data_IF_724909685666
#
_entry.id   IF_724909685666
#
_cell.length_a   1.000
_cell.length_b   1.000
_cell.length_c   1.000
_cell.angle_alpha   90.00
_cell.angle_beta   90.00
_cell.angle_gamma   90.00
#
_symmetry.space_group_name_H-M   'P 1'
#
loop_
_entity.id
_entity.type
_entity.pdbx_description
1 polymer ?
2 non-polymer ?
3 non-polymer ?
4 water ?
#
# COMPACT_ATOMS: atom_id res chain seq x y z
N UNK A 9 -13.96 -18.21 -23.74
CA UNK A 9 -12.89 -17.49 -23.09
C UNK A 9 -12.03 -18.39 -22.28
N UNK A 10 -10.74 -18.23 -22.49
CA UNK A 10 -9.72 -18.89 -21.76
C UNK A 10 -9.68 -18.35 -20.34
N UNK A 11 -10.22 -17.17 -20.12
CA UNK A 11 -10.27 -16.61 -18.79
C UNK A 11 -11.35 -17.28 -17.96
N UNK A 12 -11.24 -17.20 -16.65
CA UNK A 12 -12.20 -17.77 -15.76
C UNK A 12 -12.84 -16.70 -14.95
N UNK A 13 -13.99 -17.01 -14.40
CA UNK A 13 -14.75 -16.09 -13.61
C UNK A 13 -14.73 -16.53 -12.20
N UNK A 14 -14.48 -15.62 -11.32
CA UNK A 14 -14.41 -15.90 -9.93
C UNK A 14 -15.29 -14.99 -9.12
N UNK A 15 -15.62 -15.46 -7.95
CA UNK A 15 -16.53 -14.87 -7.00
C UNK A 15 -15.92 -14.89 -5.61
N UNK A 16 -16.61 -14.33 -4.63
CA UNK A 16 -16.19 -14.38 -3.25
C UNK A 16 -16.04 -15.81 -2.80
N UNK A 17 -17.03 -16.59 -3.18
CA UNK A 17 -17.18 -18.01 -2.89
C UNK A 17 -16.17 -18.91 -3.49
N UNK A 18 -15.76 -18.59 -4.67
CA UNK A 18 -14.82 -19.39 -5.37
C UNK A 18 -13.38 -19.00 -5.26
N UNK A 19 -13.13 -17.85 -4.69
CA UNK A 19 -11.86 -17.20 -4.71
C UNK A 19 -10.73 -18.03 -4.13
N UNK A 20 -10.95 -18.65 -3.00
CA UNK A 20 -9.95 -19.44 -2.35
C UNK A 20 -9.46 -20.63 -3.18
N UNK A 21 -10.35 -21.39 -3.77
CA UNK A 21 -9.98 -22.46 -4.68
C UNK A 21 -9.40 -22.06 -6.03
N UNK A 22 -10.06 -21.14 -6.67
CA UNK A 22 -9.73 -20.67 -7.99
C UNK A 22 -8.50 -19.87 -8.10
N UNK A 23 -8.30 -19.01 -7.13
CA UNK A 23 -7.25 -18.07 -7.16
C UNK A 23 -6.19 -18.30 -6.13
N UNK A 24 -6.57 -18.35 -4.88
CA UNK A 24 -5.67 -18.41 -3.75
C UNK A 24 -4.79 -19.62 -3.56
N UNK A 25 -5.32 -20.76 -3.83
CA UNK A 25 -4.67 -22.01 -3.68
C UNK A 25 -4.07 -22.54 -4.95
N UNK A 26 -4.20 -21.79 -6.03
CA UNK A 26 -3.66 -22.17 -7.28
C UNK A 26 -2.17 -22.28 -7.26
N UNK A 27 -1.65 -23.36 -7.79
CA UNK A 27 -0.23 -23.55 -7.89
C UNK A 27 0.35 -22.80 -9.09
N UNK A 28 -0.52 -22.29 -9.90
CA UNK A 28 -0.17 -21.47 -11.02
C UNK A 28 -0.55 -20.00 -10.77
N UNK A 29 0.28 -19.05 -11.12
CA UNK A 29 -0.03 -17.66 -10.85
C UNK A 29 -1.30 -17.18 -11.51
N UNK A 30 -2.08 -16.40 -10.81
CA UNK A 30 -3.33 -15.89 -11.34
C UNK A 30 -3.37 -14.40 -11.40
N UNK A 31 -3.70 -13.90 -12.56
CA UNK A 31 -3.91 -12.52 -12.74
C UNK A 31 -5.40 -12.29 -12.64
N UNK A 32 -5.77 -11.48 -11.69
CA UNK A 32 -7.15 -11.15 -11.43
C UNK A 32 -7.47 -9.73 -11.84
N UNK A 33 -8.51 -9.64 -12.62
CA UNK A 33 -9.03 -8.42 -13.12
C UNK A 33 -10.27 -8.01 -12.33
N UNK A 34 -10.12 -6.96 -11.54
CA UNK A 34 -11.17 -6.41 -10.74
C UNK A 34 -11.82 -5.32 -11.59
N UNK A 35 -13.06 -5.58 -11.97
CA UNK A 35 -13.81 -4.80 -12.92
C UNK A 35 -15.29 -4.59 -12.55
N UNK A 36 -15.95 -3.67 -13.21
CA UNK A 36 -17.36 -3.43 -13.01
C UNK A 36 -18.23 -3.55 -14.24
N UNK A 37 -19.34 -4.20 -14.01
CA UNK A 37 -20.33 -4.45 -15.02
C UNK A 37 -20.83 -3.13 -15.58
N UNK A 38 -21.01 -2.13 -14.73
CA UNK A 38 -21.46 -0.81 -15.10
C UNK A 38 -20.36 0.17 -15.55
N UNK A 39 -19.12 -0.28 -15.60
CA UNK A 39 -18.08 0.62 -16.02
C UNK A 39 -17.62 0.21 -17.40
N UNK A 40 -17.82 1.09 -18.37
CA UNK A 40 -17.32 0.81 -19.69
C UNK A 40 -15.81 0.83 -19.91
N UNK A 41 -15.12 1.78 -19.33
CA UNK A 41 -13.67 1.85 -19.42
C UNK A 41 -12.96 0.70 -18.74
N UNK A 42 -13.63 0.05 -17.82
CA UNK A 42 -13.11 -1.09 -17.15
C UNK A 42 -13.19 -2.37 -17.96
N UNK A 43 -13.93 -2.34 -19.04
CA UNK A 43 -14.08 -3.50 -19.90
C UNK A 43 -13.09 -3.51 -21.02
N UNK A 44 -12.38 -2.43 -21.18
CA UNK A 44 -11.43 -2.29 -22.24
C UNK A 44 -10.30 -3.26 -22.22
N UNK A 45 -9.89 -3.63 -21.02
CA UNK A 45 -8.83 -4.59 -20.76
C UNK A 45 -9.17 -6.02 -20.99
N UNK A 46 -10.42 -6.32 -21.18
CA UNK A 46 -10.84 -7.67 -21.34
C UNK A 46 -10.28 -8.43 -22.52
N UNK A 47 -10.23 -7.85 -23.70
CA UNK A 47 -9.74 -8.56 -24.87
C UNK A 47 -8.30 -8.94 -24.78
N UNK A 48 -7.50 -8.04 -24.27
CA UNK A 48 -6.10 -8.20 -24.05
C UNK A 48 -5.78 -9.28 -23.06
N UNK A 49 -6.58 -9.37 -22.03
CA UNK A 49 -6.46 -10.41 -21.05
C UNK A 49 -6.77 -11.78 -21.63
N UNK A 50 -7.73 -11.81 -22.52
CA UNK A 50 -8.15 -12.94 -23.26
C UNK A 50 -7.07 -13.44 -24.19
N UNK A 51 -6.37 -12.53 -24.83
CA UNK A 51 -5.28 -12.93 -25.65
C UNK A 51 -4.22 -13.57 -24.82
N UNK A 52 -3.93 -12.98 -23.68
CA UNK A 52 -2.92 -13.46 -22.75
C UNK A 52 -3.22 -14.83 -22.12
N UNK A 53 -4.46 -15.06 -21.77
CA UNK A 53 -4.87 -16.30 -21.21
C UNK A 53 -4.63 -17.46 -22.16
N UNK A 54 -4.96 -17.27 -23.43
CA UNK A 54 -4.71 -18.25 -24.47
C UNK A 54 -3.27 -18.47 -24.86
N UNK A 55 -2.59 -17.39 -25.11
CA UNK A 55 -1.22 -17.36 -25.46
C UNK A 55 -0.27 -17.80 -24.37
N UNK A 56 -0.50 -17.45 -23.13
CA UNK A 56 0.41 -17.85 -22.10
C UNK A 56 -0.18 -18.80 -21.10
N UNK A 57 -1.09 -19.61 -21.55
CA UNK A 57 -1.87 -20.52 -20.74
C UNK A 57 -1.05 -21.44 -19.86
N UNK A 58 0.08 -21.91 -20.31
CA UNK A 58 0.91 -22.72 -19.46
C UNK A 58 1.51 -21.97 -18.29
N UNK A 59 1.92 -20.74 -18.50
CA UNK A 59 2.51 -19.94 -17.47
C UNK A 59 1.55 -19.22 -16.52
N UNK A 60 0.34 -18.91 -16.99
CA UNK A 60 -0.55 -18.09 -16.20
C UNK A 60 -2.04 -18.30 -16.45
N UNK A 61 -2.81 -18.15 -15.38
CA UNK A 61 -4.25 -18.16 -15.41
C UNK A 61 -4.77 -16.75 -15.29
N UNK A 62 -5.84 -16.45 -15.99
CA UNK A 62 -6.47 -15.15 -15.93
C UNK A 62 -7.88 -15.23 -15.39
N UNK A 63 -8.15 -14.47 -14.36
CA UNK A 63 -9.44 -14.47 -13.71
C UNK A 63 -10.11 -13.09 -13.75
N UNK A 64 -11.42 -13.08 -13.73
CA UNK A 64 -12.16 -11.85 -13.74
C UNK A 64 -13.10 -11.83 -12.56
N UNK A 65 -13.01 -10.79 -11.76
CA UNK A 65 -13.88 -10.59 -10.61
C UNK A 65 -14.66 -9.29 -10.72
N UNK A 66 -15.98 -9.42 -10.72
CA UNK A 66 -16.89 -8.28 -10.80
C UNK A 66 -17.10 -7.69 -9.42
N UNK A 67 -16.58 -6.49 -9.22
CA UNK A 67 -16.64 -5.84 -7.96
C UNK A 67 -18.03 -5.44 -7.61
N UNK A 68 -18.91 -5.36 -8.61
CA UNK A 68 -20.29 -4.96 -8.37
C UNK A 68 -21.06 -6.03 -7.59
N UNK A 69 -20.82 -7.28 -7.95
CA UNK A 69 -21.46 -8.41 -7.34
C UNK A 69 -20.62 -9.18 -6.30
N UNK A 70 -19.38 -8.78 -6.12
CA UNK A 70 -18.50 -9.36 -5.14
C UNK A 70 -17.79 -8.27 -4.38
N UNK A 71 -18.51 -7.44 -3.68
CA UNK A 71 -17.87 -6.34 -2.99
C UNK A 71 -16.86 -6.67 -1.90
N UNK A 72 -17.06 -7.69 -1.09
CA UNK A 72 -16.14 -7.99 -0.02
C UNK A 72 -14.73 -8.32 -0.49
N UNK A 73 -14.62 -9.11 -1.54
CA UNK A 73 -13.34 -9.51 -2.09
C UNK A 73 -12.53 -8.33 -2.61
N UNK A 74 -13.21 -7.43 -3.30
CA UNK A 74 -12.69 -6.20 -3.78
C UNK A 74 -12.23 -5.32 -2.64
N UNK A 75 -13.02 -5.17 -1.60
CA UNK A 75 -12.62 -4.45 -0.43
C UNK A 75 -11.46 -5.05 0.36
N UNK A 76 -11.47 -6.34 0.59
CA UNK A 76 -10.38 -7.03 1.28
C UNK A 76 -9.02 -6.82 0.61
N UNK A 77 -8.99 -6.82 -0.71
CA UNK A 77 -7.78 -6.63 -1.48
C UNK A 77 -7.53 -5.19 -1.85
N UNK A 78 -8.33 -4.35 -1.24
CA UNK A 78 -8.22 -2.93 -1.25
C UNK A 78 -8.16 -2.24 -2.57
N UNK A 79 -8.98 -2.71 -3.49
CA UNK A 79 -9.10 -2.15 -4.79
C UNK A 79 -9.76 -0.80 -4.70
N UNK A 80 -9.12 0.18 -5.28
CA UNK A 80 -9.54 1.53 -5.15
C UNK A 80 -9.92 2.14 -6.49
N UNK A 81 -9.36 1.62 -7.55
CA UNK A 81 -9.65 2.11 -8.85
C UNK A 81 -9.87 0.98 -9.81
N UNK A 82 -10.69 1.21 -10.80
CA UNK A 82 -10.97 0.18 -11.76
C UNK A 82 -10.64 0.58 -13.16
N UNK A 83 -10.24 -0.36 -13.97
CA UNK A 83 -9.98 -1.74 -13.59
C UNK A 83 -8.68 -1.90 -12.80
N UNK A 84 -8.54 -2.91 -11.96
CA UNK A 84 -7.29 -3.17 -11.29
C UNK A 84 -6.86 -4.60 -11.52
N UNK A 85 -5.60 -4.83 -11.79
CA UNK A 85 -5.12 -6.17 -11.92
C UNK A 85 -4.18 -6.53 -10.78
N UNK A 86 -4.47 -7.64 -10.11
CA UNK A 86 -3.64 -8.14 -9.06
C UNK A 86 -3.14 -9.54 -9.39
N UNK A 87 -1.86 -9.74 -9.31
CA UNK A 87 -1.31 -11.03 -9.59
C UNK A 87 -1.11 -11.78 -8.32
N UNK A 88 -1.70 -12.94 -8.25
CA UNK A 88 -1.65 -13.75 -7.08
C UNK A 88 -0.68 -14.90 -7.19
N UNK A 89 0.28 -14.97 -6.30
CA UNK A 89 1.24 -16.02 -6.28
C UNK A 89 1.34 -16.67 -4.93
N UNK A 90 1.08 -17.95 -4.84
CA UNK A 90 1.11 -18.67 -3.58
C UNK A 90 0.18 -18.09 -2.51
N UNK A 91 -0.93 -17.57 -2.96
CA UNK A 91 -1.94 -16.97 -2.15
C UNK A 91 -1.85 -15.51 -1.89
N UNK A 92 -0.79 -14.86 -2.27
CA UNK A 92 -0.60 -13.49 -1.98
C UNK A 92 -0.72 -12.64 -3.19
N UNK A 93 -1.18 -11.42 -2.95
CA UNK A 93 -1.23 -10.40 -3.97
C UNK A 93 0.13 -9.73 -4.04
N UNK A 94 0.95 -10.30 -4.90
CA UNK A 94 2.30 -9.92 -5.20
C UNK A 94 2.52 -8.79 -6.21
N UNK A 95 1.52 -8.50 -7.03
CA UNK A 95 1.58 -7.46 -8.03
C UNK A 95 0.28 -6.73 -8.23
N UNK A 96 0.30 -5.42 -8.27
CA UNK A 96 -0.86 -4.62 -8.56
C UNK A 96 -0.65 -3.67 -9.73
N UNK A 97 -1.55 -3.74 -10.70
CA UNK A 97 -1.48 -2.95 -11.91
C UNK A 97 -2.71 -2.10 -12.18
N UNK A 98 -2.48 -0.80 -12.24
CA UNK A 98 -3.47 0.21 -12.53
C UNK A 98 -3.08 0.95 -13.79
N UNK A 99 -4.07 1.50 -14.46
CA UNK A 99 -3.88 2.15 -15.74
C UNK A 99 -3.88 1.08 -16.81
N UNK A 100 -4.91 0.98 -17.60
CA UNK A 100 -4.96 -0.07 -18.64
C UNK A 100 -3.87 0.07 -19.68
N UNK A 101 -3.29 -1.05 -19.99
CA UNK A 101 -2.14 -1.12 -20.84
C UNK A 101 -2.36 -1.86 -22.12
N UNK A 102 -1.38 -1.77 -22.98
CA UNK A 102 -1.25 -2.57 -24.17
C UNK A 102 -0.69 -3.92 -23.76
N UNK A 103 -0.71 -4.90 -24.62
CA UNK A 103 -0.24 -6.19 -24.23
C UNK A 103 1.22 -6.30 -23.87
N UNK A 104 2.08 -5.67 -24.64
CA UNK A 104 3.50 -5.77 -24.41
C UNK A 104 3.90 -5.15 -23.13
N UNK A 105 3.27 -4.07 -22.81
CA UNK A 105 3.51 -3.40 -21.56
C UNK A 105 3.12 -4.19 -20.36
N UNK A 106 1.95 -4.83 -20.42
CA UNK A 106 1.42 -5.65 -19.36
C UNK A 106 2.25 -6.88 -19.09
N UNK A 107 2.69 -7.48 -20.18
CA UNK A 107 3.55 -8.63 -20.13
C UNK A 107 4.89 -8.29 -19.53
N UNK A 108 5.38 -7.11 -19.76
CA UNK A 108 6.61 -6.66 -19.16
C UNK A 108 6.51 -6.50 -17.65
N UNK A 109 5.42 -6.00 -17.16
CA UNK A 109 5.26 -5.92 -15.72
C UNK A 109 5.22 -7.25 -15.08
N UNK A 110 4.54 -8.17 -15.71
CA UNK A 110 4.39 -9.52 -15.21
C UNK A 110 5.58 -10.46 -15.22
N UNK A 111 6.54 -10.20 -16.10
CA UNK A 111 7.73 -10.99 -16.31
C UNK A 111 8.69 -11.00 -15.14
N UNK A 112 8.58 -9.98 -14.32
CA UNK A 112 9.36 -9.86 -13.12
C UNK A 112 9.04 -11.07 -12.29
N UNK A 113 7.78 -11.50 -12.29
CA UNK A 113 7.32 -12.65 -11.52
C UNK A 113 6.89 -13.88 -12.28
N UNK A 114 6.64 -13.79 -13.56
CA UNK A 114 6.22 -14.94 -14.34
C UNK A 114 7.19 -15.22 -15.47
N UNK A 115 7.61 -16.46 -15.57
CA UNK A 115 8.49 -16.97 -16.62
C UNK A 115 7.92 -16.91 -18.02
N UNK A 116 8.77 -16.64 -18.98
CA UNK A 116 8.38 -16.43 -20.36
C UNK A 116 7.87 -15.03 -20.49
N UNK B 9 -16.78 27.70 -6.49
CA UNK B 9 -16.27 26.45 -5.95
C UNK B 9 -14.85 26.57 -5.45
N UNK B 10 -14.69 26.62 -4.14
CA UNK B 10 -13.41 26.79 -3.47
C UNK B 10 -12.36 25.68 -3.66
N UNK B 11 -12.80 24.46 -3.76
CA UNK B 11 -11.90 23.36 -4.03
C UNK B 11 -11.27 23.40 -5.44
N UNK B 12 -10.10 22.81 -5.58
CA UNK B 12 -9.42 22.77 -6.84
C UNK B 12 -9.37 21.35 -7.38
N UNK B 13 -9.39 21.18 -8.67
CA UNK B 13 -9.32 19.85 -9.24
C UNK B 13 -7.89 19.51 -9.66
N UNK B 14 -7.41 18.36 -9.22
CA UNK B 14 -6.08 17.94 -9.53
C UNK B 14 -5.99 16.61 -10.23
N UNK B 15 -4.91 16.40 -10.94
CA UNK B 15 -4.65 15.28 -11.80
C UNK B 15 -3.27 14.75 -11.52
N UNK B 16 -2.89 13.64 -12.13
CA UNK B 16 -1.58 13.04 -11.98
C UNK B 16 -0.55 14.05 -12.44
N UNK B 17 -0.85 14.65 -13.57
CA UNK B 17 -0.07 15.68 -14.22
C UNK B 17 0.05 16.97 -13.47
N UNK B 18 -1.00 17.39 -12.79
CA UNK B 18 -0.99 18.61 -12.02
C UNK B 18 -0.57 18.53 -10.56
N UNK B 19 -0.38 17.34 -10.05
CA UNK B 19 -0.11 17.10 -8.65
C UNK B 19 1.10 17.79 -8.07
N UNK B 20 2.19 17.82 -8.80
CA UNK B 20 3.37 18.43 -8.31
C UNK B 20 3.20 19.92 -8.11
N UNK B 21 2.62 20.59 -9.07
CA UNK B 21 2.35 21.99 -8.95
C UNK B 21 1.27 22.34 -8.00
N UNK B 22 0.14 21.69 -8.14
CA UNK B 22 -1.02 22.00 -7.33
C UNK B 22 -0.95 21.66 -5.84
N UNK B 23 -0.35 20.53 -5.56
CA UNK B 23 -0.29 19.97 -4.27
C UNK B 23 1.07 19.94 -3.62
N UNK B 24 1.98 19.24 -4.25
CA UNK B 24 3.28 19.01 -3.71
C UNK B 24 4.11 20.24 -3.49
N UNK B 25 4.08 21.20 -4.39
CA UNK B 25 4.83 22.41 -4.22
C UNK B 25 4.16 23.55 -3.51
N UNK B 26 2.90 23.44 -3.16
CA UNK B 26 2.21 24.50 -2.50
C UNK B 26 2.76 24.83 -1.14
N UNK B 27 2.81 26.10 -0.78
CA UNK B 27 3.26 26.52 0.54
C UNK B 27 2.29 26.24 1.64
N UNK B 28 1.06 26.56 1.35
CA UNK B 28 -0.05 26.30 2.21
C UNK B 28 -0.30 24.82 2.21
N UNK B 29 -0.79 24.28 3.31
CA UNK B 29 -1.14 22.88 3.35
C UNK B 29 -2.28 22.56 2.41
N UNK B 30 -2.20 21.43 1.73
CA UNK B 30 -3.24 20.97 0.84
C UNK B 30 -3.89 19.69 1.27
N UNK B 31 -5.20 19.72 1.40
CA UNK B 31 -5.94 18.57 1.75
C UNK B 31 -6.46 17.97 0.47
N UNK B 32 -6.08 16.75 0.18
CA UNK B 32 -6.51 16.10 -1.04
C UNK B 32 -7.63 15.10 -0.78
N UNK B 33 -8.69 15.18 -1.54
CA UNK B 33 -9.78 14.24 -1.43
C UNK B 33 -9.71 13.22 -2.56
N UNK B 34 -9.39 12.00 -2.20
CA UNK B 34 -9.30 10.90 -3.16
C UNK B 34 -10.66 10.25 -3.25
N UNK B 35 -11.27 10.37 -4.39
CA UNK B 35 -12.60 9.93 -4.59
C UNK B 35 -12.76 9.18 -5.88
N UNK B 36 -13.85 8.47 -6.01
CA UNK B 36 -14.17 7.73 -7.20
C UNK B 36 -15.56 8.06 -7.69
N UNK B 37 -15.79 7.96 -8.96
CA UNK B 37 -17.10 8.32 -9.50
C UNK B 37 -18.20 7.44 -8.94
N UNK B 38 -17.85 6.23 -8.53
CA UNK B 38 -18.84 5.28 -8.11
C UNK B 38 -18.98 4.98 -6.64
N UNK B 39 -17.91 4.93 -5.86
CA UNK B 39 -18.10 4.59 -4.47
C UNK B 39 -18.59 5.87 -3.92
N UNK B 40 -19.85 6.13 -4.23
CA UNK B 40 -20.53 7.36 -3.97
C UNK B 40 -20.88 7.56 -2.54
N UNK B 41 -20.60 6.58 -1.74
CA UNK B 41 -20.61 6.83 -0.33
C UNK B 41 -19.41 7.72 -0.12
N UNK B 42 -18.65 7.81 -1.20
CA UNK B 42 -17.32 8.43 -1.23
C UNK B 42 -17.27 9.75 -1.97
N UNK B 43 -18.44 10.37 -2.07
CA UNK B 43 -18.68 11.66 -2.63
C UNK B 43 -19.58 12.35 -1.69
N UNK B 44 -19.91 11.69 -0.61
CA UNK B 44 -20.79 12.34 0.38
C UNK B 44 -20.12 13.52 1.03
N UNK B 45 -18.79 13.39 1.16
CA UNK B 45 -17.86 14.31 1.78
C UNK B 45 -17.73 15.63 1.15
N UNK B 46 -18.04 15.68 -0.11
CA UNK B 46 -17.76 16.82 -0.91
C UNK B 46 -18.33 18.07 -0.36
N UNK B 47 -19.54 18.06 0.16
CA UNK B 47 -20.11 19.26 0.74
C UNK B 47 -19.41 19.83 1.99
N UNK B 48 -18.96 18.99 2.89
CA UNK B 48 -18.26 19.44 4.06
C UNK B 48 -16.96 20.07 3.66
N UNK B 49 -16.30 19.47 2.70
CA UNK B 49 -15.02 19.91 2.22
C UNK B 49 -15.07 21.26 1.62
N UNK B 50 -16.15 21.53 0.91
CA UNK B 50 -16.41 22.83 0.33
C UNK B 50 -16.58 23.95 1.35
N UNK B 51 -17.22 23.68 2.47
CA UNK B 51 -17.34 24.66 3.52
C UNK B 51 -16.00 24.99 4.11
N UNK B 52 -15.20 23.96 4.37
CA UNK B 52 -13.88 24.09 4.92
C UNK B 52 -12.98 24.85 3.99
N UNK B 53 -13.06 24.59 2.71
CA UNK B 53 -12.24 25.31 1.78
C UNK B 53 -12.59 26.77 1.76
N UNK B 54 -13.86 27.10 1.78
CA UNK B 54 -14.26 28.47 1.84
C UNK B 54 -13.94 29.14 3.16
N UNK B 55 -14.33 28.43 4.22
CA UNK B 55 -14.23 28.85 5.59
C UNK B 55 -12.82 29.00 6.16
N UNK B 56 -11.91 28.12 5.78
CA UNK B 56 -10.55 28.22 6.23
C UNK B 56 -9.58 28.41 5.10
N UNK B 57 -9.91 29.24 4.15
CA UNK B 57 -9.06 29.42 2.99
C UNK B 57 -7.63 29.84 3.33
N UNK B 58 -7.47 30.68 4.33
CA UNK B 58 -6.16 31.12 4.80
C UNK B 58 -5.33 29.97 5.37
N UNK B 59 -5.98 29.09 6.09
CA UNK B 59 -5.44 27.87 6.61
C UNK B 59 -5.08 26.76 5.62
N UNK B 60 -5.90 26.47 4.65
CA UNK B 60 -5.60 25.38 3.79
C UNK B 60 -6.19 25.38 2.38
N UNK B 61 -5.63 24.60 1.49
CA UNK B 61 -6.20 24.43 0.18
C UNK B 61 -6.88 23.08 0.16
N UNK B 62 -8.04 22.99 -0.43
CA UNK B 62 -8.72 21.73 -0.56
C UNK B 62 -8.74 21.28 -2.02
N UNK B 63 -8.26 20.06 -2.26
CA UNK B 63 -8.19 19.51 -3.60
C UNK B 63 -8.93 18.20 -3.82
N UNK B 64 -9.30 17.96 -5.05
CA UNK B 64 -10.03 16.77 -5.41
C UNK B 64 -9.36 15.98 -6.49
N UNK B 65 -9.12 14.70 -6.24
CA UNK B 65 -8.56 13.80 -7.21
C UNK B 65 -9.39 12.53 -7.44
N UNK B 66 -9.84 12.38 -8.68
CA UNK B 66 -10.56 11.19 -9.13
C UNK B 66 -9.57 10.07 -9.40
N UNK B 67 -9.63 9.05 -8.55
CA UNK B 67 -8.71 7.94 -8.58
C UNK B 67 -8.84 7.04 -9.77
N UNK B 68 -10.01 7.03 -10.38
CA UNK B 68 -10.24 6.30 -11.58
C UNK B 68 -9.53 6.86 -12.79
N UNK B 69 -9.56 8.16 -12.95
CA UNK B 69 -8.89 8.85 -14.06
C UNK B 69 -7.46 9.22 -13.74
N UNK B 70 -7.09 9.12 -12.48
CA UNK B 70 -5.74 9.36 -12.01
C UNK B 70 -5.28 8.30 -11.04
N UNK B 71 -5.19 7.09 -11.54
CA UNK B 71 -4.81 5.94 -10.79
C UNK B 71 -3.37 5.92 -10.31
N UNK B 72 -2.47 6.57 -11.02
CA UNK B 72 -1.10 6.58 -10.61
C UNK B 72 -0.83 7.22 -9.28
N UNK B 73 -1.37 8.38 -9.04
CA UNK B 73 -1.17 9.12 -7.80
C UNK B 73 -1.76 8.45 -6.60
N UNK B 74 -2.93 7.85 -6.76
CA UNK B 74 -3.61 7.13 -5.70
C UNK B 74 -2.85 5.90 -5.19
N UNK B 75 -2.28 5.15 -6.10
CA UNK B 75 -1.47 4.02 -5.77
C UNK B 75 -0.19 4.39 -5.07
N UNK B 76 0.43 5.44 -5.55
CA UNK B 76 1.68 5.94 -5.06
C UNK B 76 1.66 6.37 -3.61
N UNK B 77 0.60 7.04 -3.21
CA UNK B 77 0.43 7.41 -1.85
C UNK B 77 -0.39 6.41 -1.08
N UNK B 78 -0.58 5.24 -1.66
CA UNK B 78 -1.25 4.15 -1.04
C UNK B 78 -2.62 4.40 -0.46
N UNK B 79 -3.51 4.91 -1.27
CA UNK B 79 -4.85 5.15 -0.90
C UNK B 79 -5.48 3.77 -1.06
N UNK B 80 -5.99 3.23 0.00
CA UNK B 80 -6.49 1.88 0.01
C UNK B 80 -7.97 1.83 0.27
N UNK B 81 -8.57 2.98 0.48
CA UNK B 81 -9.99 3.17 0.67
C UNK B 81 -10.44 4.46 0.04
N UNK B 82 -11.68 4.50 -0.37
CA UNK B 82 -12.30 5.69 -0.87
C UNK B 82 -13.51 5.90 -0.02
N UNK B 83 -13.74 7.07 0.52
CA UNK B 83 -12.83 8.19 0.44
C UNK B 83 -11.65 8.18 1.39
N UNK B 84 -10.56 8.77 0.95
CA UNK B 84 -9.38 9.00 1.77
C UNK B 84 -8.96 10.45 1.67
N UNK B 85 -8.70 11.06 2.79
CA UNK B 85 -8.21 12.41 2.75
C UNK B 85 -6.80 12.45 3.27
N UNK B 86 -5.92 13.04 2.48
CA UNK B 86 -4.58 13.24 2.88
C UNK B 86 -4.19 14.69 2.88
N UNK B 87 -3.65 15.16 3.98
CA UNK B 87 -3.09 16.48 4.13
C UNK B 87 -1.59 16.52 3.80
N UNK B 88 -1.25 17.36 2.86
CA UNK B 88 0.08 17.52 2.38
C UNK B 88 0.76 18.78 2.94
N UNK B 89 1.92 18.61 3.52
CA UNK B 89 2.66 19.71 4.08
C UNK B 89 4.08 19.61 3.61
N UNK B 90 4.55 20.62 2.90
CA UNK B 90 5.90 20.60 2.35
C UNK B 90 6.23 19.38 1.49
N UNK B 91 5.26 18.93 0.72
CA UNK B 91 5.36 17.82 -0.16
C UNK B 91 5.18 16.43 0.39
N UNK B 92 4.99 16.34 1.67
CA UNK B 92 4.89 15.11 2.35
C UNK B 92 3.48 14.92 2.79
N UNK B 93 3.04 13.68 2.83
CA UNK B 93 1.69 13.38 3.31
C UNK B 93 1.77 13.19 4.80
N UNK B 94 1.27 14.13 5.56
CA UNK B 94 1.41 14.10 7.00
C UNK B 94 0.24 13.62 7.80
N UNK B 95 -0.92 13.56 7.19
CA UNK B 95 -2.10 13.07 7.86
C UNK B 95 -3.01 12.41 6.87
N UNK B 96 -3.58 11.30 7.25
CA UNK B 96 -4.47 10.53 6.43
C UNK B 96 -5.75 10.32 7.20
N UNK B 97 -6.89 10.65 6.61
CA UNK B 97 -8.15 10.43 7.27
C UNK B 97 -9.03 9.52 6.44
N UNK B 98 -9.39 8.40 7.01
CA UNK B 98 -10.17 7.39 6.32
C UNK B 98 -11.53 7.26 6.86
N UNK B 99 -12.48 7.26 5.97
CA UNK B 99 -13.84 7.13 6.36
C UNK B 99 -14.32 8.53 6.53
N UNK B 100 -15.44 8.83 5.92
CA UNK B 100 -16.00 10.15 5.95
C UNK B 100 -16.35 10.56 7.39
N UNK B 101 -16.15 11.84 7.66
CA UNK B 101 -16.27 12.39 8.98
C UNK B 101 -17.10 13.65 9.00
N UNK B 102 -17.64 13.96 10.16
CA UNK B 102 -18.33 15.20 10.37
C UNK B 102 -17.39 16.36 10.45
N UNK B 103 -17.84 17.55 10.15
CA UNK B 103 -16.97 18.69 10.06
C UNK B 103 -16.19 19.05 11.28
N UNK B 104 -16.78 19.01 12.45
CA UNK B 104 -16.04 19.35 13.64
C UNK B 104 -14.91 18.39 13.91
N UNK B 105 -15.18 17.13 13.74
CA UNK B 105 -14.26 16.04 13.91
C UNK B 105 -13.11 16.04 12.91
N UNK B 106 -13.41 16.37 11.68
CA UNK B 106 -12.44 16.48 10.64
C UNK B 106 -11.43 17.60 10.91
N UNK B 107 -11.94 18.74 11.35
CA UNK B 107 -11.18 19.89 11.77
C UNK B 107 -10.38 19.62 13.00
N UNK B 108 -10.93 18.81 13.86
CA UNK B 108 -10.29 18.39 15.08
C UNK B 108 -9.04 17.54 14.83
N UNK B 109 -9.14 16.65 13.88
CA UNK B 109 -8.04 15.84 13.43
C UNK B 109 -6.97 16.63 12.71
N UNK B 110 -7.40 17.56 11.91
CA UNK B 110 -6.54 18.40 11.13
C UNK B 110 -5.72 19.39 11.93
N UNK B 111 -6.23 19.82 13.06
CA UNK B 111 -5.59 20.77 13.94
C UNK B 111 -4.33 20.23 14.59
N UNK B 112 -4.15 18.92 14.55
CA UNK B 112 -3.01 18.20 15.06
C UNK B 112 -1.82 18.65 14.29
N UNK B 113 -2.04 18.90 13.03
CA UNK B 113 -1.05 19.29 12.08
C UNK B 113 -1.12 20.77 11.62
N UNK B 114 -2.30 21.35 11.63
CA UNK B 114 -2.53 22.76 11.32
C UNK B 114 -3.29 23.37 12.49
N UNK B 115 -2.60 23.83 13.50
CA UNK B 115 -3.19 24.20 14.77
C UNK B 115 -4.28 25.28 14.78
N UNK B 116 -4.28 26.17 13.81
CA UNK B 116 -5.27 27.22 13.68
C UNK B 116 -6.67 26.70 13.53
N UNK B 117 -6.81 25.51 12.99
CA UNK B 117 -8.06 24.85 12.89
C UNK B 117 -8.73 24.57 14.24
N UNK B 118 -8.00 24.25 15.28
CA UNK B 118 -8.74 23.96 16.49
C UNK B 118 -8.03 24.17 17.79
N UNK C 9 29.33 8.31 0.09
CA UNK C 9 30.30 9.10 -0.66
C UNK C 9 29.68 9.61 -1.91
N UNK C 10 29.39 8.73 -2.84
CA UNK C 10 28.64 9.07 -4.04
C UNK C 10 27.17 9.32 -3.72
N UNK C 11 26.67 8.69 -2.67
CA UNK C 11 25.33 8.89 -2.20
C UNK C 11 25.19 10.19 -1.43
N UNK C 12 23.98 10.66 -1.28
CA UNK C 12 23.72 11.84 -0.49
C UNK C 12 22.93 11.49 0.76
N UNK C 13 23.13 12.26 1.79
CA UNK C 13 22.45 12.09 3.02
C UNK C 13 21.33 13.10 3.09
N UNK C 14 20.12 12.63 3.37
CA UNK C 14 18.93 13.45 3.46
C UNK C 14 18.31 13.34 4.85
N UNK C 15 17.52 14.35 5.17
CA UNK C 15 16.92 14.47 6.48
C UNK C 15 15.50 14.96 6.38
N UNK C 16 14.81 15.06 7.49
CA UNK C 16 13.46 15.50 7.51
C UNK C 16 13.39 16.91 6.92
N UNK C 17 14.32 17.73 7.35
CA UNK C 17 14.46 19.11 6.89
C UNK C 17 14.84 19.31 5.47
N UNK C 18 15.72 18.46 4.98
CA UNK C 18 16.23 18.57 3.63
C UNK C 18 15.49 17.81 2.56
N UNK C 19 14.50 17.04 2.94
CA UNK C 19 13.79 16.17 2.02
C UNK C 19 13.13 16.87 0.87
N UNK C 20 12.53 18.00 1.12
CA UNK C 20 11.90 18.69 0.05
C UNK C 20 12.87 19.18 -1.01
N UNK C 21 13.97 19.81 -0.62
CA UNK C 21 14.94 20.21 -1.61
C UNK C 21 15.68 19.07 -2.29
N UNK C 22 16.15 18.14 -1.51
CA UNK C 22 16.90 16.99 -1.97
C UNK C 22 16.21 15.89 -2.74
N UNK C 23 14.98 15.58 -2.40
CA UNK C 23 14.26 14.48 -2.98
C UNK C 23 13.04 14.82 -3.79
N UNK C 24 12.13 15.55 -3.17
CA UNK C 24 10.87 15.90 -3.79
C UNK C 24 10.92 16.81 -5.00
N UNK C 25 11.75 17.82 -4.94
CA UNK C 25 11.83 18.74 -6.00
C UNK C 25 12.90 18.41 -7.05
N UNK C 26 13.64 17.35 -6.84
CA UNK C 26 14.61 16.95 -7.80
C UNK C 26 14.00 16.61 -9.13
N UNK C 27 14.67 17.08 -10.17
CA UNK C 27 14.36 16.84 -11.55
C UNK C 27 14.62 15.44 -11.98
N UNK C 28 15.68 14.91 -11.43
CA UNK C 28 16.17 13.61 -11.69
C UNK C 28 15.67 12.72 -10.58
N UNK C 29 15.34 11.50 -10.92
CA UNK C 29 14.81 10.55 -9.98
C UNK C 29 15.75 10.31 -8.85
N UNK C 30 15.19 10.15 -7.68
CA UNK C 30 15.92 9.89 -6.48
C UNK C 30 15.53 8.61 -5.82
N UNK C 31 16.51 7.79 -5.55
CA UNK C 31 16.32 6.57 -4.84
C UNK C 31 16.75 6.77 -3.40
N UNK C 32 15.84 6.64 -2.46
CA UNK C 32 16.07 6.88 -1.07
C UNK C 32 16.16 5.58 -0.30
N UNK C 33 17.20 5.45 0.50
CA UNK C 33 17.44 4.26 1.32
C UNK C 33 17.15 4.53 2.79
N UNK C 34 16.01 4.03 3.24
CA UNK C 34 15.55 4.19 4.58
C UNK C 34 16.20 3.05 5.36
N UNK C 35 17.04 3.40 6.29
CA UNK C 35 17.93 2.51 6.98
C UNK C 35 18.10 2.96 8.41
N UNK C 36 18.71 2.13 9.25
CA UNK C 36 18.98 2.47 10.64
C UNK C 36 20.40 2.29 11.07
N UNK C 37 20.91 3.26 11.78
CA UNK C 37 22.26 3.21 12.25
C UNK C 37 22.57 1.99 13.13
N UNK C 38 21.63 1.61 13.96
CA UNK C 38 21.67 0.49 14.87
C UNK C 38 21.26 -0.87 14.26
N UNK C 39 20.97 -0.88 12.98
CA UNK C 39 20.59 -2.13 12.36
C UNK C 39 21.73 -2.51 11.45
N UNK C 40 22.37 -3.64 11.75
CA UNK C 40 23.42 -4.09 10.90
C UNK C 40 23.03 -4.57 9.55
N UNK C 41 21.94 -5.34 9.50
CA UNK C 41 21.41 -5.85 8.24
C UNK C 41 20.91 -4.79 7.28
N UNK C 42 20.49 -3.65 7.79
CA UNK C 42 20.10 -2.50 6.99
C UNK C 42 21.23 -1.85 6.20
N UNK C 43 22.46 -2.11 6.57
CA UNK C 43 23.62 -1.58 5.90
C UNK C 43 24.26 -2.43 4.82
N UNK C 44 23.80 -3.67 4.65
CA UNK C 44 24.37 -4.57 3.67
C UNK C 44 24.23 -4.09 2.23
N UNK C 45 23.13 -3.43 1.94
CA UNK C 45 22.87 -2.85 0.63
C UNK C 45 23.76 -1.67 0.27
N UNK C 46 24.44 -1.08 1.23
CA UNK C 46 25.20 0.12 1.01
C UNK C 46 26.28 0.07 -0.04
N UNK C 47 27.04 -0.98 -0.18
CA UNK C 47 28.03 -1.01 -1.24
C UNK C 47 27.45 -1.01 -2.64
N UNK C 48 26.37 -1.75 -2.83
CA UNK C 48 25.66 -1.82 -4.06
C UNK C 48 25.06 -0.50 -4.40
N UNK C 49 24.58 0.21 -3.41
CA UNK C 49 24.09 1.55 -3.58
C UNK C 49 25.21 2.48 -3.96
N UNK C 50 26.36 2.25 -3.42
CA UNK C 50 27.54 2.98 -3.75
C UNK C 50 27.99 2.78 -5.15
N UNK C 51 27.94 1.59 -5.69
CA UNK C 51 28.25 1.38 -7.09
C UNK C 51 27.25 2.01 -8.02
N UNK C 52 25.98 1.86 -7.73
CA UNK C 52 24.91 2.42 -8.49
C UNK C 52 24.94 3.93 -8.48
N UNK C 53 25.21 4.55 -7.35
CA UNK C 53 25.20 5.97 -7.31
C UNK C 53 26.24 6.52 -8.22
N UNK C 54 27.40 5.88 -8.23
CA UNK C 54 28.51 6.19 -9.10
C UNK C 54 28.32 5.91 -10.56
N UNK C 55 27.81 4.74 -10.87
CA UNK C 55 27.60 4.32 -12.23
C UNK C 55 26.51 4.92 -13.04
N UNK C 56 25.39 5.25 -12.43
CA UNK C 56 24.29 5.81 -13.17
C UNK C 56 23.91 7.12 -12.60
N UNK C 57 24.89 7.93 -12.31
CA UNK C 57 24.69 9.23 -11.71
C UNK C 57 23.85 10.14 -12.55
N UNK C 58 24.01 10.06 -13.85
CA UNK C 58 23.17 10.75 -14.75
C UNK C 58 21.77 10.17 -14.77
N UNK C 59 21.61 8.94 -14.35
CA UNK C 59 20.28 8.40 -14.35
C UNK C 59 19.56 8.65 -13.04
N UNK C 60 20.26 8.61 -11.92
CA UNK C 60 19.66 8.81 -10.63
C UNK C 60 20.55 9.25 -9.47
N UNK C 61 19.94 9.82 -8.46
CA UNK C 61 20.64 10.24 -7.28
C UNK C 61 20.25 9.25 -6.27
N UNK C 62 21.19 8.87 -5.44
CA UNK C 62 20.98 7.93 -4.39
C UNK C 62 21.17 8.64 -3.09
N UNK C 63 20.15 8.55 -2.24
CA UNK C 63 20.07 9.25 -0.99
C UNK C 63 19.79 8.32 0.16
N UNK C 64 20.30 8.65 1.31
CA UNK C 64 20.11 7.86 2.48
C UNK C 64 19.43 8.63 3.58
N UNK C 65 18.41 8.04 4.17
CA UNK C 65 17.69 8.57 5.29
C UNK C 65 17.62 7.60 6.44
N UNK C 66 18.14 8.03 7.57
CA UNK C 66 18.19 7.25 8.75
C UNK C 66 16.89 7.48 9.48
N UNK C 67 16.14 6.42 9.63
CA UNK C 67 14.87 6.38 10.30
C UNK C 67 15.03 6.65 11.78
N UNK C 68 16.16 6.31 12.33
CA UNK C 68 16.43 6.58 13.70
C UNK C 68 16.44 8.06 14.07
N UNK C 69 17.05 8.90 13.27
CA UNK C 69 17.08 10.32 13.49
C UNK C 69 16.01 11.10 12.71
N UNK C 70 15.30 10.45 11.81
CA UNK C 70 14.25 11.05 11.05
C UNK C 70 12.99 10.20 11.02
N UNK C 71 12.34 10.05 12.14
CA UNK C 71 11.15 9.26 12.23
C UNK C 71 9.92 9.72 11.48
N UNK C 72 9.68 11.01 11.34
CA UNK C 72 8.51 11.51 10.68
C UNK C 72 8.41 11.20 9.23
N UNK C 73 9.51 11.38 8.54
CA UNK C 73 9.64 11.17 7.11
C UNK C 73 9.45 9.72 6.77
N UNK C 74 9.96 8.85 7.60
CA UNK C 74 9.81 7.45 7.45
C UNK C 74 8.38 7.02 7.65
N UNK C 75 7.76 7.52 8.68
CA UNK C 75 6.36 7.26 8.98
C UNK C 75 5.41 7.81 7.95
N UNK C 76 5.75 8.96 7.42
CA UNK C 76 5.01 9.63 6.40
C UNK C 76 4.94 8.80 5.11
N UNK C 77 6.04 8.17 4.75
CA UNK C 77 6.17 7.38 3.57
C UNK C 77 5.98 5.94 3.88
N UNK C 78 5.52 5.75 5.08
CA UNK C 78 5.05 4.51 5.63
C UNK C 78 6.00 3.33 5.62
N UNK C 79 7.26 3.59 5.86
CA UNK C 79 8.25 2.56 5.89
C UNK C 79 8.03 1.65 7.09
N UNK C 80 7.93 0.37 6.85
CA UNK C 80 7.63 -0.64 7.84
C UNK C 80 8.72 -1.68 8.09
N UNK C 81 9.60 -1.82 7.12
CA UNK C 81 10.71 -2.73 7.15
C UNK C 81 11.94 -1.99 6.79
N UNK C 82 13.07 -2.39 7.35
CA UNK C 82 14.35 -1.84 6.96
C UNK C 82 15.32 -2.87 6.46
N UNK C 83 16.06 -2.58 5.46
CA UNK C 83 15.97 -1.36 4.73
C UNK C 83 14.83 -1.32 3.74
N UNK C 84 14.36 -0.14 3.43
CA UNK C 84 13.37 0.09 2.38
C UNK C 84 13.95 1.09 1.36
N UNK C 85 13.84 0.77 0.11
CA UNK C 85 14.22 1.67 -0.91
C UNK C 85 13.00 2.23 -1.60
N UNK C 86 12.85 3.53 -1.59
CA UNK C 86 11.77 4.17 -2.31
C UNK C 86 12.34 5.07 -3.38
N UNK C 87 11.91 4.88 -4.61
CA UNK C 87 12.27 5.70 -5.73
C UNK C 87 11.31 6.85 -5.88
N UNK C 88 11.82 8.07 -5.83
CA UNK C 88 10.98 9.24 -5.93
C UNK C 88 11.11 9.90 -7.29
N UNK C 89 9.99 10.14 -7.94
CA UNK C 89 9.90 10.78 -9.24
C UNK C 89 8.85 11.89 -9.30
N UNK C 90 9.27 13.13 -9.53
CA UNK C 90 8.40 14.32 -9.56
C UNK C 90 7.65 14.55 -8.24
N UNK C 91 8.30 14.23 -7.14
CA UNK C 91 7.76 14.39 -5.82
C UNK C 91 6.95 13.26 -5.24
N UNK C 92 6.75 12.23 -6.03
CA UNK C 92 5.99 11.09 -5.65
C UNK C 92 6.84 9.85 -5.49
N UNK C 93 6.44 9.02 -4.55
CA UNK C 93 7.09 7.76 -4.32
C UNK C 93 6.55 6.71 -5.27
N UNK C 94 7.21 6.51 -6.38
CA UNK C 94 6.76 5.62 -7.42
C UNK C 94 7.14 4.13 -7.37
N UNK C 95 8.10 3.76 -6.54
CA UNK C 95 8.50 2.39 -6.38
C UNK C 95 9.06 2.08 -5.00
N UNK C 96 8.65 0.96 -4.42
CA UNK C 96 9.15 0.47 -3.15
C UNK C 96 9.77 -0.87 -3.34
N UNK C 97 10.99 -1.00 -2.87
CA UNK C 97 11.72 -2.23 -2.94
C UNK C 97 12.10 -2.69 -1.54
N UNK C 98 11.70 -3.91 -1.19
CA UNK C 98 12.01 -4.50 0.09
C UNK C 98 12.82 -5.75 -0.11
N UNK C 99 13.63 -6.12 0.87
CA UNK C 99 14.41 -7.32 0.75
C UNK C 99 15.64 -7.07 -0.08
N UNK C 100 16.83 -7.28 0.47
CA UNK C 100 18.05 -6.97 -0.29
C UNK C 100 18.23 -7.75 -1.56
N UNK C 101 18.76 -7.02 -2.52
CA UNK C 101 18.95 -7.43 -3.87
C UNK C 101 20.39 -7.25 -4.17
N UNK C 102 20.82 -7.94 -5.21
CA UNK C 102 22.13 -7.79 -5.78
C UNK C 102 21.95 -6.63 -6.71
N UNK C 103 23.01 -6.12 -7.29
CA UNK C 103 22.93 -4.98 -8.15
C UNK C 103 22.03 -5.18 -9.36
N UNK C 104 22.11 -6.31 -9.98
CA UNK C 104 21.33 -6.60 -11.16
C UNK C 104 19.84 -6.64 -10.98
N UNK C 105 19.38 -7.28 -9.94
CA UNK C 105 17.96 -7.40 -9.65
C UNK C 105 17.38 -6.07 -9.38
N UNK C 106 18.15 -5.27 -8.66
CA UNK C 106 17.83 -3.91 -8.29
C UNK C 106 17.73 -2.94 -9.45
N UNK C 107 18.68 -3.04 -10.36
CA UNK C 107 18.68 -2.28 -11.56
C UNK C 107 17.52 -2.70 -12.39
N UNK C 108 17.19 -3.96 -12.39
CA UNK C 108 16.02 -4.45 -13.09
C UNK C 108 14.69 -3.93 -12.55
N UNK C 109 14.51 -3.87 -11.25
CA UNK C 109 13.31 -3.32 -10.68
C UNK C 109 13.15 -1.88 -11.05
N UNK C 110 14.23 -1.15 -11.02
CA UNK C 110 14.29 0.26 -11.39
C UNK C 110 14.12 0.57 -12.86
N UNK C 111 14.45 -0.37 -13.71
CA UNK C 111 14.37 -0.19 -15.15
C UNK C 111 12.99 0.10 -15.68
N UNK C 112 11.96 -0.27 -14.91
CA UNK C 112 10.58 -0.05 -15.27
C UNK C 112 10.27 1.40 -15.22
N UNK C 113 10.85 2.07 -14.26
CA UNK C 113 10.65 3.49 -14.03
C UNK C 113 11.84 4.39 -14.39
N UNK C 114 13.02 3.82 -14.57
CA UNK C 114 14.21 4.56 -14.99
C UNK C 114 14.81 4.05 -16.30
N UNK C 115 15.03 4.96 -17.22
CA UNK C 115 15.55 4.61 -18.54
C UNK C 115 17.05 4.41 -18.53
N UNK C 116 17.50 3.27 -19.04
CA UNK C 116 18.91 2.92 -19.04
C UNK C 116 19.30 2.03 -17.92
N UNK D 9 3.76 -18.71 23.94
CA UNK D 9 3.97 -20.11 23.69
C UNK D 9 2.78 -20.60 22.90
N UNK D 10 1.64 -20.02 23.18
CA UNK D 10 0.40 -20.21 22.46
C UNK D 10 0.41 -19.67 21.01
N UNK D 11 1.01 -18.52 20.79
CA UNK D 11 1.13 -17.92 19.49
C UNK D 11 2.07 -18.72 18.61
N UNK D 12 1.97 -18.57 17.30
CA UNK D 12 2.87 -19.27 16.44
C UNK D 12 3.65 -18.30 15.60
N UNK D 13 4.83 -18.67 15.18
CA UNK D 13 5.64 -17.79 14.39
C UNK D 13 5.56 -18.20 12.95
N UNK D 14 5.26 -17.24 12.10
CA UNK D 14 5.06 -17.46 10.67
C UNK D 14 6.03 -16.63 9.85
N UNK D 15 6.43 -17.17 8.70
CA UNK D 15 7.39 -16.54 7.87
C UNK D 15 6.75 -16.29 6.53
N UNK D 16 7.49 -15.65 5.66
CA UNK D 16 7.11 -15.43 4.28
C UNK D 16 6.88 -16.74 3.54
N UNK D 17 7.77 -17.71 3.73
CA UNK D 17 7.74 -19.05 3.17
C UNK D 17 6.60 -19.92 3.61
N UNK D 18 6.21 -19.81 4.87
CA UNK D 18 5.16 -20.53 5.52
C UNK D 18 3.76 -19.89 5.63
N UNK D 19 3.56 -18.71 5.07
CA UNK D 19 2.32 -17.98 5.21
C UNK D 19 1.13 -18.69 4.61
N UNK D 20 1.33 -19.27 3.46
CA UNK D 20 0.33 -19.93 2.72
C UNK D 20 -0.22 -21.10 3.47
N UNK D 21 0.64 -21.88 4.03
CA UNK D 21 0.23 -22.97 4.83
C UNK D 21 -0.30 -22.60 6.18
N UNK D 22 0.43 -21.80 6.91
CA UNK D 22 0.06 -21.42 8.25
C UNK D 22 -1.13 -20.53 8.40
N UNK D 23 -1.29 -19.58 7.53
CA UNK D 23 -2.34 -18.64 7.66
C UNK D 23 -3.42 -18.72 6.60
N UNK D 24 -3.01 -18.68 5.35
CA UNK D 24 -3.86 -18.64 4.20
C UNK D 24 -4.73 -19.84 3.97
N UNK D 25 -4.21 -21.00 4.21
CA UNK D 25 -4.98 -22.17 4.08
C UNK D 25 -5.61 -22.71 5.33
N UNK D 26 -5.47 -22.07 6.46
CA UNK D 26 -6.11 -22.51 7.69
C UNK D 26 -7.63 -22.40 7.75
N UNK D 27 -8.31 -23.43 8.22
CA UNK D 27 -9.75 -23.41 8.39
C UNK D 27 -10.23 -22.47 9.46
N UNK D 28 -9.55 -22.44 10.56
CA UNK D 28 -9.77 -21.60 11.67
C UNK D 28 -9.30 -20.19 11.32
N UNK D 29 -9.94 -19.17 11.79
CA UNK D 29 -9.44 -17.85 11.50
C UNK D 29 -8.08 -17.61 12.12
N UNK D 30 -7.22 -16.87 11.47
CA UNK D 30 -5.92 -16.55 11.99
C UNK D 30 -5.73 -15.05 12.14
N UNK D 31 -5.34 -14.62 13.32
CA UNK D 31 -4.98 -13.27 13.58
C UNK D 31 -3.49 -13.16 13.44
N UNK D 32 -3.00 -12.30 12.59
CA UNK D 32 -1.57 -12.10 12.43
C UNK D 32 -1.09 -10.78 12.99
N UNK D 33 -0.02 -10.85 13.76
CA UNK D 33 0.66 -9.72 14.36
C UNK D 33 1.90 -9.41 13.58
N UNK D 34 1.87 -8.35 12.82
CA UNK D 34 2.98 -7.84 12.06
C UNK D 34 3.70 -6.88 12.95
N UNK D 35 4.94 -7.18 13.23
CA UNK D 35 5.72 -6.45 14.16
C UNK D 35 7.14 -6.28 13.71
N UNK D 36 7.83 -5.37 14.34
CA UNK D 36 9.24 -5.18 14.10
C UNK D 36 9.99 -5.13 15.41
N UNK D 37 11.25 -5.48 15.32
CA UNK D 37 12.16 -5.48 16.43
C UNK D 37 12.40 -4.07 16.94
N UNK D 38 12.57 -3.10 16.07
CA UNK D 38 12.68 -1.78 16.57
C UNK D 38 11.45 -1.05 17.14
N UNK D 39 10.33 -1.06 16.44
CA UNK D 39 9.24 -0.29 16.97
C UNK D 39 8.75 -1.15 18.07
N UNK D 40 9.43 -0.98 19.19
CA UNK D 40 9.20 -1.67 20.43
C UNK D 40 7.86 -1.29 20.88
N UNK D 41 7.45 -0.15 20.45
CA UNK D 41 6.11 0.24 20.75
C UNK D 41 5.31 -0.87 20.14
N UNK D 42 5.80 -1.34 19.01
CA UNK D 42 5.21 -2.43 18.24
C UNK D 42 5.18 -3.83 18.92
N UNK D 43 5.97 -4.03 19.96
CA UNK D 43 6.01 -5.29 20.68
C UNK D 43 5.18 -5.30 21.93
N UNK D 44 4.51 -4.22 22.23
CA UNK D 44 3.77 -4.13 23.49
C UNK D 44 2.55 -4.99 23.48
N UNK D 45 2.13 -5.29 22.27
CA UNK D 45 0.99 -6.11 21.98
C UNK D 45 1.13 -7.54 22.34
N UNK D 46 2.33 -8.03 22.42
CA UNK D 46 2.55 -9.45 22.54
C UNK D 46 1.89 -10.22 23.68
N UNK D 47 1.87 -9.69 24.89
CA UNK D 47 1.24 -10.36 26.02
C UNK D 47 -0.26 -10.52 25.93
N UNK D 48 -0.94 -9.49 25.47
CA UNK D 48 -2.37 -9.56 25.33
C UNK D 48 -2.75 -10.60 24.33
N UNK D 49 -1.98 -10.68 23.27
CA UNK D 49 -2.16 -11.62 22.20
C UNK D 49 -2.00 -13.02 22.69
N UNK D 50 -1.05 -13.22 23.56
CA UNK D 50 -0.81 -14.49 24.20
C UNK D 50 -1.98 -14.96 25.10
N UNK D 51 -2.64 -14.09 25.86
CA UNK D 51 -3.80 -14.50 26.63
C UNK D 51 -4.94 -14.91 25.70
N UNK D 52 -5.14 -14.15 24.65
CA UNK D 52 -6.18 -14.44 23.68
C UNK D 52 -5.88 -15.74 23.01
N UNK D 53 -4.62 -15.97 22.69
CA UNK D 53 -4.27 -17.20 22.02
C UNK D 53 -4.62 -18.40 22.86
N UNK D 54 -4.30 -18.37 24.14
CA UNK D 54 -4.68 -19.39 25.11
C UNK D 54 -6.17 -19.37 25.49
N UNK D 55 -6.67 -18.23 25.91
CA UNK D 55 -8.06 -18.17 26.31
C UNK D 55 -9.09 -18.49 25.23
N UNK D 56 -8.86 -18.06 24.01
CA UNK D 56 -9.81 -18.28 22.94
C UNK D 56 -9.34 -19.19 21.83
N UNK D 57 -8.47 -20.12 22.10
CA UNK D 57 -7.92 -20.96 21.07
C UNK D 57 -8.89 -21.80 20.22
N UNK D 58 -10.03 -22.13 20.79
CA UNK D 58 -11.01 -22.89 20.02
C UNK D 58 -11.56 -22.10 18.87
N UNK D 59 -11.59 -20.79 19.01
CA UNK D 59 -12.03 -19.90 17.98
C UNK D 59 -11.00 -19.31 17.07
N UNK D 60 -9.77 -19.25 17.50
CA UNK D 60 -8.80 -18.51 16.77
C UNK D 60 -7.37 -18.96 16.94
N UNK D 61 -6.58 -18.78 15.91
CA UNK D 61 -5.18 -19.02 15.91
C UNK D 61 -4.51 -17.66 15.89
N UNK D 62 -3.44 -17.47 16.64
CA UNK D 62 -2.66 -16.24 16.65
C UNK D 62 -1.26 -16.48 16.14
N UNK D 63 -0.83 -15.62 15.23
CA UNK D 63 0.45 -15.65 14.58
C UNK D 63 1.21 -14.35 14.69
N UNK D 64 2.51 -14.47 14.65
CA UNK D 64 3.45 -13.38 14.67
C UNK D 64 4.37 -13.41 13.45
N UNK D 65 4.49 -12.28 12.77
CA UNK D 65 5.37 -12.16 11.62
C UNK D 65 6.30 -10.96 11.75
N UNK D 66 7.60 -11.21 11.77
CA UNK D 66 8.58 -10.17 11.86
C UNK D 66 8.77 -9.58 10.48
N UNK D 67 8.45 -8.32 10.32
CA UNK D 67 8.47 -7.70 8.99
C UNK D 67 9.86 -7.34 8.47
N UNK D 68 10.87 -7.29 9.36
CA UNK D 68 12.24 -7.06 8.89
C UNK D 68 12.75 -8.32 8.20
N UNK D 69 12.65 -9.43 8.87
CA UNK D 69 12.98 -10.75 8.32
C UNK D 69 12.02 -11.21 7.24
N UNK D 70 10.77 -10.78 7.30
CA UNK D 70 9.77 -11.15 6.34
C UNK D 70 9.04 -9.97 5.71
N UNK D 71 9.73 -9.26 4.85
CA UNK D 71 9.25 -8.09 4.14
C UNK D 71 8.22 -8.24 3.02
N UNK D 72 8.23 -9.34 2.29
CA UNK D 72 7.28 -9.58 1.24
C UNK D 72 5.87 -9.68 1.66
N UNK D 73 5.58 -10.43 2.70
CA UNK D 73 4.24 -10.58 3.15
C UNK D 73 3.68 -9.24 3.65
N UNK D 74 4.49 -8.48 4.38
CA UNK D 74 4.11 -7.18 4.89
C UNK D 74 3.83 -6.20 3.80
N UNK D 75 4.65 -6.17 2.77
CA UNK D 75 4.46 -5.37 1.58
C UNK D 75 3.28 -5.76 0.71
N UNK D 76 3.08 -7.05 0.48
CA UNK D 76 2.00 -7.58 -0.32
C UNK D 76 0.65 -7.28 0.24
N UNK D 77 0.50 -7.38 1.54
CA UNK D 77 -0.76 -7.08 2.16
C UNK D 77 -0.85 -5.62 2.57
N UNK D 78 0.09 -4.81 2.18
CA UNK D 78 0.08 -3.43 2.55
C UNK D 78 0.01 -3.11 4.06
N UNK D 79 0.81 -3.76 4.86
CA UNK D 79 0.90 -3.42 6.23
C UNK D 79 1.70 -2.12 6.11
N UNK D 80 1.11 -1.02 6.54
CA UNK D 80 1.75 0.25 6.42
C UNK D 80 2.10 0.83 7.79
N UNK D 81 1.79 0.09 8.82
CA UNK D 81 2.09 0.47 10.16
C UNK D 81 2.46 -0.71 11.03
N UNK D 82 3.29 -0.49 12.00
CA UNK D 82 3.64 -1.50 12.96
C UNK D 82 3.26 -0.99 14.33
N UNK D 83 2.59 -1.75 15.13
CA UNK D 83 2.02 -3.03 14.78
C UNK D 83 0.69 -2.95 14.03
N UNK D 84 0.41 -3.97 13.25
CA UNK D 84 -0.86 -4.12 12.56
C UNK D 84 -1.29 -5.54 12.78
N UNK D 85 -2.55 -5.72 13.08
CA UNK D 85 -3.14 -7.00 13.27
C UNK D 85 -4.12 -7.23 12.17
N UNK D 86 -3.90 -8.23 11.36
CA UNK D 86 -4.81 -8.59 10.30
C UNK D 86 -5.45 -9.93 10.59
N UNK D 87 -6.76 -9.98 10.59
CA UNK D 87 -7.46 -11.22 10.73
C UNK D 87 -7.76 -11.83 9.37
N UNK D 88 -7.32 -13.04 9.19
CA UNK D 88 -7.49 -13.80 7.97
C UNK D 88 -8.56 -14.87 8.12
N UNK D 89 -9.45 -14.89 7.14
CA UNK D 89 -10.52 -15.83 7.05
C UNK D 89 -10.59 -16.34 5.65
N UNK D 90 -10.45 -17.62 5.45
CA UNK D 90 -10.47 -18.22 4.12
C UNK D 90 -9.45 -17.69 3.12
N UNK D 91 -8.28 -17.38 3.62
CA UNK D 91 -7.19 -16.86 2.88
C UNK D 91 -7.25 -15.40 2.60
N UNK D 92 -8.30 -14.77 3.07
CA UNK D 92 -8.55 -13.38 2.84
C UNK D 92 -8.39 -12.53 4.06
N UNK D 93 -7.80 -11.39 3.88
CA UNK D 93 -7.66 -10.48 5.01
C UNK D 93 -8.95 -9.69 5.24
N UNK D 94 -9.74 -10.10 6.19
CA UNK D 94 -11.02 -9.50 6.50
C UNK D 94 -11.09 -8.34 7.48
N UNK D 95 -10.11 -8.19 8.34
CA UNK D 95 -10.10 -7.16 9.33
C UNK D 95 -8.72 -6.64 9.67
N UNK D 96 -8.52 -5.35 9.67
CA UNK D 96 -7.24 -4.78 10.02
C UNK D 96 -7.38 -3.89 11.21
N UNK D 97 -6.55 -4.12 12.22
CA UNK D 97 -6.53 -3.30 13.40
C UNK D 97 -5.17 -2.66 13.53
N UNK D 98 -5.15 -1.35 13.71
CA UNK D 98 -3.93 -0.58 13.76
C UNK D 98 -3.61 0.00 15.10
N UNK D 99 -2.35 -0.14 15.47
CA UNK D 99 -1.82 0.23 16.77
C UNK D 99 -2.03 -0.93 17.71
N UNK D 100 -1.82 -0.70 18.99
CA UNK D 100 -2.08 -1.67 20.03
C UNK D 100 -3.39 -1.29 20.74
N UNK D 101 -4.05 -2.24 21.37
CA UNK D 101 -5.35 -2.02 22.01
C UNK D 101 -5.55 -2.81 23.31
N UNK D 102 -6.50 -2.43 24.17
CA UNK D 102 -6.81 -3.23 25.34
C UNK D 102 -7.45 -4.55 24.91
N UNK D 103 -7.35 -5.57 25.75
CA UNK D 103 -7.84 -6.91 25.39
C UNK D 103 -9.33 -6.98 25.02
N UNK D 104 -10.19 -6.44 25.86
CA UNK D 104 -11.61 -6.48 25.63
C UNK D 104 -12.09 -5.77 24.42
N UNK D 105 -11.49 -4.62 24.17
CA UNK D 105 -11.72 -3.81 23.01
C UNK D 105 -11.26 -4.52 21.74
N UNK D 106 -10.13 -5.20 21.84
CA UNK D 106 -9.60 -5.97 20.75
C UNK D 106 -10.49 -7.18 20.38
N UNK D 107 -10.98 -7.86 21.37
CA UNK D 107 -11.88 -8.98 21.21
C UNK D 107 -13.18 -8.47 20.67
N UNK D 108 -13.56 -7.28 21.09
CA UNK D 108 -14.78 -6.66 20.63
C UNK D 108 -14.77 -6.37 19.15
N UNK D 109 -13.68 -5.82 18.66
CA UNK D 109 -13.54 -5.56 17.27
C UNK D 109 -13.54 -6.85 16.43
N UNK D 110 -12.82 -7.86 16.91
CA UNK D 110 -12.68 -9.14 16.27
C UNK D 110 -13.98 -9.92 16.14
N UNK D 111 -14.86 -9.67 17.10
CA UNK D 111 -16.15 -10.31 17.22
C UNK D 111 -17.07 -10.01 16.08
N UNK D 112 -16.79 -8.93 15.38
CA UNK D 112 -17.53 -8.52 14.22
C UNK D 112 -17.41 -9.54 13.18
N UNK D 113 -16.21 -10.04 13.06
CA UNK D 113 -15.84 -11.05 12.11
C UNK D 113 -15.79 -12.50 12.66
N UNK D 114 -15.66 -12.66 13.96
CA UNK D 114 -15.66 -13.94 14.66
C UNK D 114 -16.57 -13.88 15.90
N UNK D 115 -17.84 -14.20 15.74
CA UNK D 115 -18.87 -13.95 16.74
C UNK D 115 -18.73 -14.57 18.13
N UNK D 116 -18.20 -15.77 18.30
CA UNK D 116 -18.04 -16.29 19.63
C UNK D 116 -16.99 -15.48 20.33
N UNK D 117 -16.31 -14.70 19.51
CA UNK D 117 -15.28 -13.75 19.84
C UNK D 117 -13.90 -14.30 19.75
X LIG E 1 -11.04 6.09 -17.34
X LIG E 1 -12.28 6.30 -16.84
X LIG E 1 -12.79 5.42 -15.95
X LIG E 1 -12.10 4.32 -15.56
X LIG E 1 -10.82 4.13 -16.09
X LIG E 1 -10.30 5.01 -16.98
X LIG E 1 -12.83 3.35 -14.47
X LIG E 1 -14.12 4.41 -14.53
X LIG E 1 -13.96 5.42 -15.35
X LIG E 1 -15.43 4.36 -13.86
X LIG E 1 -15.85 5.78 -13.68
X LIG E 1 -16.93 6.31 -14.20
X LIG E 1 -17.61 5.66 -15.29
X LIG E 1 -17.08 4.35 -15.79
X LIG E 1 -16.35 3.53 -14.74
X LIG E 1 -15.38 3.76 -12.63
X LIG E 1 -18.57 6.16 -15.78
X LIG F 1 -2.04 -23.21 -0.69
X LIG F 1 -0.84 -23.84 -0.43
X LIG F 1 -1.96 -21.75 -0.44
X LIG F 1 -3.22 -21.26 -0.70
X LIG F 1 -4.02 -21.08 0.40
X LIG F 1 -5.46 -21.00 0.02
X LIG F 1 -7.71 -24.71 0.85
X LIG F 1 -7.90 -23.38 1.33
X LIG F 1 -7.41 -22.28 0.42
X LIG F 1 -6.16 -21.88 0.83
X LIG G 1 17.24 -9.29 8.03
X LIG G 1 17.16 -8.86 9.30
X LIG G 1 16.96 -7.54 9.62
X LIG G 1 16.82 -6.60 8.66
X LIG G 1 16.91 -7.01 7.34
X LIG G 1 17.13 -8.34 7.05
X LIG G 1 16.57 -5.09 9.21
X LIG G 1 16.61 -5.68 10.76
X LIG G 1 16.86 -6.95 10.80
X LIG G 1 16.51 -4.88 12.02
X LIG G 1 16.04 -5.78 13.09
X LIG G 1 16.67 -5.74 14.24
X LIG G 1 18.13 -5.81 14.18
X LIG G 1 18.79 -5.17 13.00
X LIG G 1 17.84 -4.21 12.32
X LIG G 1 15.51 -3.91 11.98
X LIG G 1 18.76 -6.37 15.05
X LIG H 1 7.87 19.41 -7.92
X LIG H 1 8.90 20.35 -7.98
X LIG H 1 7.80 18.87 -6.53
X LIG H 1 8.11 19.84 -5.56
X LIG H 1 7.70 19.37 -4.31
X LIG H 1 8.49 19.94 -3.19
X LIG H 1 8.94 23.54 -4.08
X LIG H 1 9.07 23.45 -2.67
X LIG H 1 8.95 22.00 -2.23
X LIG H 1 8.30 21.30 -3.25
#
# INVERSE_FOLDING_TARGET
GSMTDSEKSATIKVTDASFATDVLSSNKPVLVDFWATWCGPSKMVAPVLEEIATERATDLTVAKLDVDTNPETARNFQVVSIPTLILFKDGQPVKRIVGAKGKAALLRELSDVVPNLN
GSMTDSEKSATIKVTDASFATDVLSSNKPVLVDFWATWCGPSKMVAPVLEEIATERATDLTVAKLDVDTNPETARNFQVVSIPTLILFKDGQPVKRIVGAKGKAALLRELSDVVPNLN
GSMTDSEKSATIKVTDASFATDVLSSNKPVLVDFWATWCGPSKMVAPVLEEIATERATDLTVAKLDVDTNPETARNFQVVSIPTLILFKDGQPVKRIVGAKGKAALLRELSDVVPNLN
GSMTDSEKSATIKVTDASFATDVLSSNKPVLVDFWATWCGPSKMVAPVLEEIATERATDLTVAKLDVDTNPETARNFQVVSIPTLILFKDGQPVKRIVGAKGKAALLRELSDVVPNLN
PX5 C1 C2 C3 C4 C5 C6 S7 C8 N9 C10 C11 C12 C13 C14 C15 O16 O17
PGE C1 O1 C2 O2 C3 C4 O4 C6 C5 O3
PX5 C1 C2 C3 C4 C5 C6 S7 C8 N9 C10 C11 C12 C13 C14 C15 O16 O17
PGE C1 O1 C2 O2 C3 C4 O4 C6 C5 O3
#
